data_IF_867796115894
#
_entry.id   IF_867796115894
#
_cell.length_a   1.000
_cell.length_b   1.000
_cell.length_c   1.000
_cell.angle_alpha   90.00
_cell.angle_beta   90.00
_cell.angle_gamma   90.00
#
_symmetry.space_group_name_H-M   'P 1'
#
loop_
_entity.id
_entity.type
_entity.pdbx_description
1 polymer ?
#
# COMPACT_ATOMS: atom_id res chain seq x y z
N UNK A 1 -43.18 22.40 49.83
CA UNK A 1 -43.51 22.29 48.76
C UNK A 1 -43.12 20.60 48.42
N UNK A 2 -42.59 19.97 49.30
CA UNK A 2 -42.37 18.57 49.01
C UNK A 2 -42.84 16.95 48.57
N UNK A 3 -44.44 17.09 48.77
CA UNK A 3 -45.24 16.21 48.76
C UNK A 3 -45.80 15.58 47.06
N UNK A 4 -45.44 16.38 46.36
CA UNK A 4 -45.64 15.89 44.79
C UNK A 4 -44.92 14.90 44.69
N UNK A 5 -43.77 15.25 44.50
CA UNK A 5 -42.24 14.20 43.76
C UNK A 5 -42.30 12.84 44.55
N UNK A 6 -43.29 12.20 45.92
CA UNK A 6 -43.22 11.61 46.44
C UNK A 6 -44.43 10.95 45.61
N UNK A 7 -45.76 11.41 45.98
CA UNK A 7 -46.86 10.68 45.08
C UNK A 7 -46.90 10.26 43.73
N UNK A 8 -46.07 10.68 42.72
CA UNK A 8 -45.74 11.09 41.31
C UNK A 8 -44.58 9.24 41.50
N UNK A 9 -43.87 9.35 42.03
CA UNK A 9 -42.95 8.11 42.58
C UNK A 9 -43.25 6.83 42.88
N UNK A 10 -44.85 6.54 43.63
CA UNK A 10 -45.66 5.97 44.39
C UNK A 10 -46.25 5.50 43.53
N UNK A 11 -46.85 6.26 42.50
CA UNK A 11 -47.75 5.78 41.19
C UNK A 11 -46.88 4.88 39.97
N UNK A 12 -45.71 5.03 40.19
CA UNK A 12 -45.16 4.78 38.48
C UNK A 12 -44.87 3.20 39.17
N UNK A 13 -44.66 3.29 40.94
CA UNK A 13 -44.01 2.17 41.02
C UNK A 13 -44.99 1.17 41.38
N UNK A 14 -46.74 1.44 41.77
CA UNK A 14 -47.77 0.60 41.76
C UNK A 14 -48.46 0.32 40.00
N UNK A 15 -47.95 1.24 39.21
CA UNK A 15 -48.38 0.70 37.73
C UNK A 15 -47.12 -0.38 37.51
N UNK A 16 -45.92 -0.35 37.92
CA UNK A 16 -45.14 -1.60 37.09
C UNK A 16 -45.67 -2.71 37.78
N UNK A 17 -45.86 -2.72 39.36
CA UNK A 17 -46.72 -3.94 40.06
C UNK A 17 -47.89 -4.59 39.19
N UNK A 18 -48.78 -3.88 38.90
CA UNK A 18 -49.88 -4.61 38.29
C UNK A 18 -49.56 -5.01 36.87
N UNK A 19 -48.71 -5.12 36.13
CA UNK A 19 -47.81 -5.63 34.72
C UNK A 19 -47.50 -7.24 35.06
N UNK A 20 -47.19 -7.66 36.71
CA UNK A 20 -46.65 -8.93 36.22
C UNK A 20 -47.74 -9.63 36.80
N UNK A 21 -48.93 -9.43 37.19
CA UNK A 21 -50.13 -10.60 37.36
C UNK A 21 -50.91 -11.44 36.43
N UNK A 22 -50.92 -11.60 34.92
CA UNK A 22 -52.19 -11.80 34.23
C UNK A 22 -50.66 -12.57 33.52
N UNK A 23 -50.60 -13.82 33.92
CA UNK A 23 -49.87 -15.00 33.06
C UNK A 23 -50.35 -16.44 33.70
N UNK A 24 -51.50 -17.14 33.52
CA UNK A 24 -52.13 -18.18 33.53
C UNK A 24 -52.89 -18.50 34.03
N UNK A 25 -53.53 -19.17 32.44
CA UNK A 25 -54.26 -20.25 32.15
C UNK A 25 -55.34 -20.24 31.39
N UNK A 26 -55.21 -21.30 29.96
CA UNK A 26 -55.53 -22.30 29.27
C UNK A 26 -54.38 -22.94 28.54
N UNK A 27 -54.95 -24.11 28.55
CA UNK A 27 -55.26 -25.52 27.97
C UNK A 27 -54.86 -25.67 26.84
N UNK A 28 -54.14 -27.28 26.63
CA UNK A 28 -53.53 -28.34 26.07
C UNK A 28 -54.49 -28.68 25.03
N UNK A 29 -53.77 -28.19 23.74
CA UNK A 29 -54.44 -28.92 22.22
C UNK A 29 -52.47 -29.36 21.86
N UNK A 30 -53.19 -30.42 21.74
CA UNK A 30 -51.82 -31.19 20.95
C UNK A 30 -52.04 -31.27 19.58
N UNK A 31 -50.94 -29.91 19.15
CA UNK A 31 -50.52 -30.21 17.50
C UNK A 31 -48.92 -30.56 17.39
N UNK A 32 -48.96 -31.49 16.84
CA UNK A 32 -47.88 -31.72 16.86
C UNK A 32 -47.22 -30.67 15.21
N UNK A 33 -46.48 -30.52 15.70
CA UNK A 33 -45.53 -29.30 14.49
C UNK A 33 -44.03 -29.83 14.44
N UNK A 34 -43.38 -30.13 13.75
CA UNK A 34 -41.92 -30.09 13.62
C UNK A 34 -41.47 -29.12 14.42
N UNK A 35 -40.77 -29.22 15.16
CA UNK A 35 -39.48 -28.07 15.02
C UNK A 35 -37.93 -28.30 13.72
N UNK A 36 -38.40 -27.60 13.11
CA UNK A 36 -36.96 -27.58 12.39
C UNK A 36 -36.17 -26.65 12.85
N UNK A 37 -35.20 -27.38 13.91
CA UNK A 37 -33.86 -26.73 14.50
C UNK A 37 -33.33 -26.11 12.75
N UNK A 38 -33.54 -25.40 12.08
CA UNK A 38 -32.53 -24.47 11.73
C UNK A 38 -31.12 -24.43 12.95
N UNK A 39 -30.08 -25.63 13.22
CA UNK A 39 -29.13 -25.62 13.34
C UNK A 39 -28.60 -24.66 11.95
N UNK A 40 -28.85 -23.48 11.94
CA UNK A 40 -28.02 -22.62 10.84
C UNK A 40 -25.77 -23.32 11.24
N UNK A 41 -25.64 -25.31 10.36
CA UNK A 41 -24.31 -25.35 10.68
C UNK A 41 -23.65 -24.27 9.78
N UNK A 42 -23.03 -23.01 10.96
CA UNK A 42 -22.19 -22.45 10.77
C UNK A 42 -21.14 -23.32 10.23
N UNK A 43 -20.90 -23.90 9.12
CA UNK A 43 -20.02 -24.28 8.39
C UNK A 43 -18.41 -23.48 8.20
N UNK A 44 -18.12 -23.30 9.16
CA UNK A 44 -16.71 -22.86 9.94
C UNK A 44 -15.65 -23.13 9.03
N UNK A 45 -16.05 -22.22 7.86
CA UNK A 45 -14.94 -22.92 6.50
C UNK A 45 -13.77 -21.62 6.99
N UNK A 46 -12.59 -22.47 7.61
CA UNK A 46 -11.72 -21.23 7.84
C UNK A 46 -10.93 -20.53 7.04
N UNK A 47 -11.44 -19.17 6.92
CA UNK A 47 -11.29 -17.96 6.22
C UNK A 47 -9.42 -17.82 6.28
N UNK A 48 -9.00 -17.59 4.68
CA UNK A 48 -7.45 -17.78 4.65
C UNK A 48 -7.31 -16.12 5.40
N UNK A 49 -6.29 -16.54 6.23
CA UNK A 49 -5.44 -15.60 6.76
C UNK A 49 -4.40 -14.91 6.25
N UNK A 50 -4.32 -13.10 5.92
CA UNK A 50 -3.71 -12.77 4.76
C UNK A 50 -2.69 -11.48 5.81
N UNK A 51 -1.39 -11.45 5.75
CA UNK A 51 -0.77 -10.50 6.25
C UNK A 51 -0.36 -9.44 5.15
N UNK A 52 -0.89 -8.37 4.87
CA UNK A 52 -0.17 -7.10 4.10
C UNK A 52 0.84 -6.44 4.74
N UNK A 53 1.99 -6.07 4.52
CA UNK A 53 3.20 -5.42 4.72
C UNK A 53 3.29 -4.39 4.18
N UNK A 54 3.23 -2.75 4.35
CA UNK A 54 3.49 -1.95 3.13
C UNK A 54 4.56 -0.86 3.83
N UNK A 55 5.32 -0.68 2.75
CA UNK A 55 6.68 0.22 3.33
C UNK A 55 6.20 1.58 4.13
N UNK A 56 5.15 2.29 3.24
CA UNK A 56 4.73 3.47 4.25
C UNK A 56 3.05 3.75 2.79
N UNK A 57 2.64 4.77 3.50
CA UNK A 57 1.46 5.30 2.96
C UNK A 57 2.15 6.76 2.40
N UNK A 58 3.06 7.04 2.32
CA UNK A 58 3.92 8.41 1.89
C UNK A 58 3.47 8.78 0.57
N UNK A 59 3.18 7.51 -0.64
CA UNK A 59 2.56 7.80 -2.17
C UNK A 59 1.16 7.19 -1.62
N UNK A 60 0.17 7.89 -2.33
CA UNK A 60 -0.73 8.12 -2.55
C UNK A 60 -1.68 6.82 -3.03
N UNK A 61 -0.98 6.18 -3.89
CA UNK A 61 -1.00 4.84 -4.47
C UNK A 61 -1.24 3.80 -3.98
N UNK A 62 -0.42 3.63 -2.65
CA UNK A 62 -0.63 2.27 -1.73
C UNK A 62 -2.12 2.08 -1.09
N UNK A 63 -2.43 3.46 -0.70
CA UNK A 63 -3.62 3.99 0.12
C UNK A 63 -4.92 3.14 -0.78
N UNK A 64 -4.75 3.49 -2.24
CA UNK A 64 -5.98 2.98 -3.18
C UNK A 64 -5.85 1.80 -3.41
N UNK A 65 -4.13 0.97 -3.34
CA UNK A 65 -3.87 -0.18 -3.68
C UNK A 65 -4.67 -1.33 -2.97
N UNK A 66 -4.71 -0.85 -1.51
CA UNK A 66 -4.75 -1.55 -0.05
C UNK A 66 -5.95 -1.56 0.27
N UNK A 67 -7.12 -0.26 -0.45
CA UNK A 67 -8.30 -0.44 -0.20
C UNK A 67 -8.90 -1.72 -1.41
N UNK A 68 -8.33 -1.57 -2.46
CA UNK A 68 -8.92 -2.53 -3.49
C UNK A 68 -8.34 -3.79 -2.73
N UNK A 69 -6.94 -4.11 -2.60
CA UNK A 69 -6.73 -5.72 -1.76
C UNK A 69 -7.57 -6.23 -0.83
N UNK A 70 -7.87 -5.26 -0.07
CA UNK A 70 -8.79 -5.22 1.23
C UNK A 70 -10.07 -5.48 0.85
N UNK A 71 -10.70 -5.25 -0.13
CA UNK A 71 -12.02 -4.60 -0.29
C UNK A 71 -12.18 -6.47 -1.22
N UNK A 72 -11.25 -6.69 -2.05
CA UNK A 72 -11.13 -7.80 -3.11
C UNK A 72 -11.28 -9.24 -2.02
N UNK A 73 -9.88 -9.04 -1.39
CA UNK A 73 -9.50 -10.11 -0.54
C UNK A 73 -11.02 -10.45 0.57
N UNK A 74 -11.79 -9.39 0.75
CA UNK A 74 -12.85 -10.31 1.88
C UNK A 74 -14.39 -10.66 1.26
N UNK A 75 -14.25 -10.09 -0.49
CA UNK A 75 -15.11 -10.93 -0.88
C UNK A 75 -15.08 -12.29 -1.72
N UNK A 76 -13.84 -12.35 -1.52
CA UNK A 76 -13.46 -13.84 -1.79
C UNK A 76 -13.68 -14.55 -0.88
N UNK A 77 -13.66 -13.79 0.05
CA UNK A 77 -13.90 -14.72 1.99
C UNK A 77 -12.45 -14.72 2.42
N UNK A 78 -11.64 -14.16 2.46
CA UNK A 78 -10.27 -13.85 2.92
C UNK A 78 -10.58 -12.86 4.08
N UNK A 79 -9.52 -12.75 4.92
CA UNK A 79 -9.79 -11.76 6.10
C UNK A 79 -7.98 -11.23 5.81
N UNK A 80 -7.84 -9.54 5.64
CA UNK A 80 -6.57 -9.40 5.60
C UNK A 80 -5.93 -8.12 6.97
N UNK A 81 -5.12 -8.43 7.30
CA UNK A 81 -4.53 -7.74 8.10
C UNK A 81 -3.20 -6.74 8.02
N UNK A 82 -3.65 -5.38 7.77
CA UNK A 82 -2.51 -4.65 7.15
C UNK A 82 -1.86 -3.52 7.95
N UNK A 83 -0.53 -3.47 8.14
CA UNK A 83 0.64 -2.74 8.77
C UNK A 83 1.64 -2.34 7.93
N UNK A 84 1.06 -0.57 7.79
CA UNK A 84 2.19 0.16 8.02
C UNK A 84 3.14 0.34 8.39
N UNK A 85 4.94 0.23 7.53
CA UNK A 85 6.22 -0.21 8.51
C UNK A 85 6.62 1.60 8.74
N UNK A 86 5.68 2.32 8.14
CA UNK A 86 6.41 3.91 8.45
C UNK A 86 7.86 4.38 8.25
N UNK A 87 7.50 3.50 6.65
CA UNK A 87 9.31 3.17 6.69
C UNK A 87 11.04 3.29 7.39
N UNK A 88 10.16 2.35 8.04
CA UNK A 88 11.45 1.45 9.05
C UNK A 88 11.22 -0.15 8.48
N UNK A 89 12.59 -0.59 8.07
CA UNK A 89 12.55 -1.81 8.19
C UNK A 89 12.80 -2.36 8.87
N UNK A 90 13.00 -2.25 9.96
CA UNK A 90 13.10 -3.22 11.23
C UNK A 90 11.72 -3.01 11.88
N UNK A 91 10.93 -2.15 11.81
CA UNK A 91 8.94 -2.46 11.63
C UNK A 91 8.79 -3.25 10.67
N UNK A 92 9.11 -3.35 9.39
CA UNK A 92 8.59 -4.12 8.50
C UNK A 92 8.97 -5.31 8.56
N UNK A 93 10.44 -5.97 9.49
CA UNK A 93 10.22 -7.19 10.13
C UNK A 93 10.16 -7.75 10.96
N UNK A 94 9.75 -7.04 12.05
CA UNK A 94 9.05 -6.80 13.15
C UNK A 94 7.24 -7.40 12.88
N UNK A 95 6.69 -6.20 11.71
CA UNK A 95 5.48 -6.99 11.15
C UNK A 95 5.35 -8.11 10.38
N UNK A 96 6.55 -8.76 9.72
CA UNK A 96 6.91 -10.10 9.77
C UNK A 96 6.72 -11.08 10.52
N UNK A 97 7.35 -11.03 11.44
CA UNK A 97 7.69 -12.03 12.63
C UNK A 97 6.26 -11.84 13.32
N UNK A 98 5.56 -10.88 13.22
CA UNK A 98 3.99 -11.00 13.88
C UNK A 98 2.88 -11.75 13.45
N UNK A 99 3.54 -11.57 11.80
CA UNK A 99 2.69 -12.56 10.99
C UNK A 99 3.02 -13.72 11.01
N UNK A 100 4.00 -14.00 11.20
CA UNK A 100 4.48 -15.19 11.61
C UNK A 100 3.68 -15.86 12.71
N UNK A 101 3.95 -15.31 13.86
CA UNK A 101 3.56 -15.85 15.27
C UNK A 101 1.86 -15.65 15.20
N UNK A 102 1.38 -15.28 14.04
CA UNK A 102 -0.16 -15.28 13.91
C UNK A 102 -0.61 -16.61 13.15
N UNK A 103 0.44 -17.36 12.42
CA UNK A 103 -0.29 -18.05 11.61
C UNK A 103 -1.05 -17.33 10.23
N UNK A 104 -0.48 -16.61 9.70
CA UNK A 104 -1.10 -15.80 8.92
C UNK A 104 -0.67 -17.25 7.75
N UNK A 105 -2.03 -17.71 6.62
CA UNK A 105 -1.45 -18.54 5.48
C UNK A 105 -0.96 -18.01 4.72
N UNK A 106 -0.87 -15.96 4.09
CA UNK A 106 -0.01 -15.68 3.17
C UNK A 106 -0.18 -14.32 3.82
N UNK A 107 1.50 -14.06 3.62
CA UNK A 107 2.12 -12.89 4.14
C UNK A 107 2.21 -11.99 2.59
N UNK A 108 1.52 -10.73 2.74
CA UNK A 108 1.95 -9.91 1.38
C UNK A 108 2.82 -8.78 1.64
N UNK A 109 4.22 -8.29 0.79
CA UNK A 109 5.33 -7.80 0.79
C UNK A 109 4.79 -6.77 -0.04
N UNK A 110 4.85 -5.27 0.13
CA UNK A 110 5.08 -4.08 -0.63
C UNK A 110 6.66 -3.92 0.16
N UNK A 111 7.98 -4.09 -0.67
CA UNK A 111 9.51 -4.44 0.42
C UNK A 111 9.56 -2.56 0.20
N UNK A 112 10.12 -2.27 1.80
CA UNK A 112 10.73 -0.73 1.91
C UNK A 112 12.13 -1.00 1.52
N UNK A 113 12.89 -2.16 2.07
CA UNK A 113 14.86 -2.30 1.47
C UNK A 113 14.60 -3.55 0.99
N UNK A 114 14.55 -3.51 -0.96
CA UNK A 114 14.22 -4.98 -1.37
C UNK A 114 15.52 -6.18 -1.06
N UNK A 115 16.97 -5.56 -0.38
CA UNK A 115 17.74 -6.75 0.13
C UNK A 115 17.51 -6.79 1.51
N UNK A 116 16.84 -6.24 2.34
CA UNK A 116 16.69 -6.19 3.67
C UNK A 116 16.07 -6.99 4.32
N UNK A 117 15.21 -8.08 3.61
CA UNK A 117 13.83 -8.63 3.93
C UNK A 117 14.13 -10.65 3.50
N UNK A 118 15.11 -10.77 2.96
CA UNK A 118 15.22 -12.04 2.95
C UNK A 118 15.26 -12.99 3.74
N UNK A 119 15.79 -12.63 5.16
CA UNK A 119 15.40 -13.51 6.00
C UNK A 119 14.55 -13.77 6.77
N UNK A 120 13.62 -12.76 6.64
CA UNK A 120 12.26 -12.48 7.08
C UNK A 120 11.39 -13.75 6.35
N UNK A 121 11.90 -13.69 4.98
CA UNK A 121 10.60 -14.19 4.42
C UNK A 121 11.00 -15.97 4.33
N UNK A 122 12.42 -16.19 4.38
CA UNK A 122 13.20 -17.61 4.96
C UNK A 122 12.17 -17.82 6.14
N UNK A 123 12.53 -16.99 7.29
CA UNK A 123 11.88 -17.58 8.36
C UNK A 123 9.49 -17.73 8.30
N UNK A 124 9.51 -17.05 7.19
CA UNK A 124 7.76 -17.09 7.03
C UNK A 124 7.69 -18.86 6.31
N UNK A 125 8.68 -18.79 5.39
CA UNK A 125 8.72 -20.22 5.01
C UNK A 125 9.02 -21.37 5.26
N UNK A 126 9.85 -20.88 6.53
CA UNK A 126 10.10 -22.60 7.51
C UNK A 126 8.88 -22.74 8.32
N UNK A 127 8.42 -22.03 8.63
CA UNK A 127 6.56 -22.41 9.12
C UNK A 127 5.49 -21.89 8.21
N UNK A 128 5.93 -22.93 6.64
CA UNK A 128 4.46 -23.10 5.56
C UNK A 128 4.24 -21.89 5.21
N UNK A 129 4.03 -20.73 5.88
CA UNK A 129 3.74 -18.97 5.10
C UNK A 129 4.34 -19.20 3.71
N UNK A 130 3.06 -18.91 3.03
CA UNK A 130 3.71 -18.68 1.99
C UNK A 130 3.53 -16.78 1.38
N UNK A 131 4.61 -16.56 1.04
CA UNK A 131 4.88 -15.08 0.33
C UNK A 131 5.05 -14.66 -0.96
N UNK A 132 4.00 -13.55 -1.09
CA UNK A 132 4.12 -12.82 -2.41
C UNK A 132 4.90 -11.06 -2.10
N UNK A 133 5.65 -11.21 -2.94
CA UNK A 133 6.28 -9.72 -3.18
C UNK A 133 5.38 -9.11 -4.27
N UNK A 134 4.84 -8.34 -3.47
CA UNK A 134 3.80 -7.12 -4.69
C UNK A 134 4.63 -5.69 -5.21
N UNK A 135 4.60 -5.34 -6.41
CA UNK A 135 5.11 -3.96 -6.90
C UNK A 135 6.53 -4.21 -6.71
N UNK A 136 7.50 -4.39 -5.50
CA UNK A 136 8.92 -4.43 -5.28
C UNK A 136 9.37 -5.65 -4.52
N UNK A 137 10.25 -5.95 -4.98
CA UNK A 137 10.75 -7.58 -4.94
C UNK A 137 11.51 -7.57 -3.44
N UNK A 138 10.97 -8.63 -2.93
CA UNK A 138 12.65 -9.20 -2.38
C UNK A 138 13.65 -10.08 -2.43
N UNK A 139 14.59 -9.53 -2.91
CA UNK A 139 16.33 -9.53 -3.60
C UNK A 139 16.23 -10.98 -2.67
N UNK A 140 17.52 -12.24 -3.22
CA UNK A 140 17.64 -12.61 -3.10
C UNK A 140 16.69 -13.98 -1.97
N UNK A 141 15.10 -13.68 -2.04
CA UNK A 141 14.62 -14.02 -1.57
C UNK A 141 13.73 -15.18 -2.60
N UNK A 142 13.65 -16.42 -1.38
CA UNK A 142 12.30 -17.53 -2.72
C UNK A 142 10.95 -17.31 -2.55
N UNK A 143 10.94 -15.91 -3.28
CA UNK A 143 9.21 -15.59 -2.62
C UNK A 143 8.17 -16.39 -3.70
N UNK A 144 7.11 -16.57 -3.07
CA UNK A 144 6.20 -17.89 -3.96
C UNK A 144 5.62 -17.51 -5.10
N UNK A 145 5.84 -15.85 -4.94
CA UNK A 145 4.76 -15.51 -6.09
C UNK A 145 5.89 -13.47 -6.01
N UNK A 146 5.88 -13.33 -7.49
CA UNK A 146 6.32 -11.95 -7.49
C UNK A 146 5.19 -10.89 -8.34
N UNK A 147 4.48 -9.77 -8.16
CA UNK A 147 3.56 -8.76 -9.06
C UNK A 147 3.86 -8.14 -9.39
N UNK A 148 4.28 -7.75 -10.62
CA UNK A 148 5.16 -5.91 -10.63
C UNK A 148 4.60 -5.76 -12.27
N UNK A 149 4.95 -4.65 -12.64
CA UNK A 149 5.02 -4.26 -14.17
C UNK A 149 5.81 -4.70 -14.46
N UNK A 150 6.35 -5.03 -15.80
CA UNK A 150 7.63 -4.47 -16.50
C UNK A 150 8.13 -3.38 -17.06
N UNK A 151 9.18 -2.95 -15.61
CA UNK A 151 9.90 -2.08 -15.15
C UNK A 151 10.85 -1.59 -15.61
N UNK A 152 11.38 -2.09 -16.70
CA UNK A 152 12.67 -2.01 -17.86
C UNK A 152 11.54 -1.45 -18.95
N UNK A 153 10.40 -2.32 -19.32
CA UNK A 153 9.75 -1.50 -20.02
C UNK A 153 9.51 -0.25 -19.97
N UNK A 154 9.05 -0.18 -19.02
CA UNK A 154 8.72 1.59 -18.48
C UNK A 154 10.01 2.56 -18.79
N UNK A 155 10.85 2.08 -18.34
CA UNK A 155 12.34 2.73 -18.62
C UNK A 155 12.45 3.23 -20.03
N UNK A 156 12.12 1.92 -21.01
CA UNK A 156 12.23 1.98 -22.50
C UNK A 156 11.21 2.90 -23.22
N UNK A 157 10.19 3.05 -22.50
CA UNK A 157 9.19 3.91 -22.87
C UNK A 157 9.77 5.30 -22.39
N UNK A 158 9.58 5.59 -21.17
CA UNK A 158 10.11 7.29 -20.61
C UNK A 158 11.03 7.76 -21.61
N UNK A 159 12.31 6.80 -22.03
CA UNK A 159 13.14 7.22 -22.87
C UNK A 159 12.89 7.53 -24.59
N UNK A 160 12.30 6.57 -24.67
CA UNK A 160 11.64 6.89 -26.49
C UNK A 160 10.86 8.31 -26.41
N UNK A 161 9.80 8.77 -25.20
CA UNK A 161 9.38 9.72 -24.78
C UNK A 161 10.22 10.94 -25.07
N UNK A 162 11.55 10.91 -24.43
CA UNK A 162 12.05 12.16 -24.13
C UNK A 162 12.82 11.99 -25.81
N UNK A 163 13.34 11.14 -26.13
CA UNK A 163 13.99 10.81 -27.67
C UNK A 163 12.70 11.82 -28.54
N UNK A 164 11.66 11.34 -28.58
CA UNK A 164 10.83 12.69 -29.39
C UNK A 164 11.10 13.56 -29.34
N UNK A 165 10.52 13.91 -28.24
CA UNK A 165 10.62 15.57 -27.45
C UNK A 165 11.58 16.10 -27.98
N UNK A 166 13.18 15.82 -27.68
CA UNK A 166 14.17 16.43 -27.91
C UNK A 166 14.78 15.87 -29.05
N UNK A 167 14.49 15.95 -30.44
CA UNK A 167 15.06 14.95 -31.12
C UNK A 167 16.54 15.58 -31.64
N UNK A 168 17.25 16.61 -31.42
CA UNK A 168 17.93 17.16 -31.77
C UNK A 168 19.39 16.86 -30.60
N UNK A 169 18.85 15.88 -29.63
CA UNK A 169 19.51 15.57 -28.76
C UNK A 169 19.76 16.75 -27.35
N UNK A 170 20.88 16.63 -26.35
CA UNK A 170 21.05 17.42 -25.12
C UNK A 170 21.49 17.01 -24.18
N UNK A 171 21.69 17.40 -23.04
CA UNK A 171 21.67 17.22 -21.67
C UNK A 171 20.04 17.43 -20.88
N UNK A 172 20.45 15.96 -19.88
CA UNK A 172 19.22 15.65 -19.26
C UNK A 172 19.43 15.40 -17.81
N UNK A 173 18.87 15.80 -17.10
CA UNK A 173 19.02 14.99 -15.64
C UNK A 173 17.73 13.84 -15.30
N UNK A 174 18.04 12.90 -14.32
CA UNK A 174 17.29 11.53 -13.99
C UNK A 174 17.12 11.64 -12.04
N UNK A 175 15.86 12.40 -12.19
CA UNK A 175 15.60 11.68 -10.98
C UNK A 175 15.14 11.26 -10.26
N UNK A 176 15.35 10.09 -9.21
CA UNK A 176 14.79 8.49 -9.53
C UNK A 176 13.96 8.57 -8.09
N UNK A 177 13.58 7.28 -7.79
CA UNK A 177 12.78 7.07 -6.41
C UNK A 177 13.99 6.85 -5.90
N UNK A 178 13.52 5.65 -4.39
CA UNK A 178 14.74 5.26 -3.42
C UNK A 178 15.32 4.03 -4.42
N UNK A 179 16.66 4.73 -3.94
CA UNK A 179 17.62 3.02 -4.71
C UNK A 179 17.74 2.30 -3.83
N UNK A 180 16.78 1.64 -2.41
CA UNK A 180 16.52 0.41 -2.06
C UNK A 180 15.09 0.09 -2.46
N UNK A 181 14.67 0.45 -3.53
CA UNK A 181 14.03 -0.06 -4.42
C UNK A 181 14.21 -0.97 -5.65
N UNK A 182 14.18 -2.16 -6.10
CA UNK A 182 14.36 -2.59 -7.41
C UNK A 182 14.13 -1.90 -8.29
N UNK A 183 13.14 -1.48 -8.31
CA UNK A 183 11.88 -1.06 -9.81
C UNK A 183 12.72 -0.02 -10.13
N UNK A 184 13.70 0.75 -9.33
CA UNK A 184 14.01 2.17 -9.58
C UNK A 184 15.54 1.58 -10.73
N UNK A 185 16.34 0.38 -10.63
CA UNK A 185 17.12 -0.14 -11.08
C UNK A 185 16.58 -0.40 -12.34
N UNK A 186 15.60 -1.38 -12.45
CA UNK A 186 14.88 -1.58 -13.85
C UNK A 186 14.68 -0.67 -14.88
N UNK A 187 14.15 0.27 -13.90
CA UNK A 187 13.43 1.36 -14.76
C UNK A 187 14.84 2.71 -16.03
N UNK A 188 15.56 2.67 -14.57
CA UNK A 188 16.96 3.18 -15.18
C UNK A 188 17.54 2.39 -16.35
N UNK A 189 18.21 0.69 -16.12
CA UNK A 189 18.34 0.24 -16.79
C UNK A 189 17.54 -0.09 -18.19
N UNK A 190 16.43 -0.05 -18.74
CA UNK A 190 15.26 0.12 -19.61
C UNK A 190 15.68 1.75 -20.16
N UNK A 191 15.88 2.57 -19.77
CA UNK A 191 15.42 4.31 -19.99
C UNK A 191 17.38 4.40 -20.79
N UNK A 192 18.36 4.02 -19.98
CA UNK A 192 19.81 4.03 -20.30
C UNK A 192 20.15 3.48 -21.38
N UNK A 193 19.60 2.22 -21.53
CA UNK A 193 19.84 0.98 -22.47
C UNK A 193 19.38 1.96 -23.93
N UNK A 194 17.88 2.20 -23.70
CA UNK A 194 17.24 2.83 -25.19
C UNK A 194 18.05 4.23 -25.49
N UNK A 195 18.85 4.76 -24.25
CA UNK A 195 19.40 6.41 -24.99
C UNK A 195 20.43 5.86 -25.64
N UNK A 196 21.37 5.04 -25.29
CA UNK A 196 22.60 4.99 -26.45
C UNK A 196 22.11 4.82 -28.10
N UNK A 197 21.12 5.03 -28.22
CA UNK A 197 21.06 5.13 -29.39
C UNK A 197 20.70 6.81 -29.62
N UNK A 198 20.67 7.30 -28.77
CA UNK A 198 20.40 9.13 -29.25
C UNK A 198 21.89 9.90 -28.66
N UNK A 199 21.47 11.14 -29.28
CA UNK A 199 22.39 12.44 -28.93
C UNK A 199 22.22 12.99 -27.62
N UNK A 200 21.03 12.49 -26.76
CA UNK A 200 20.80 12.93 -25.07
C UNK A 200 21.60 11.76 -24.31
N UNK A 201 21.99 13.36 -22.96
CA UNK A 201 23.05 12.46 -22.20
C UNK A 201 22.88 12.81 -20.71
N UNK A 202 22.86 12.04 -20.03
CA UNK A 202 22.46 11.78 -18.75
C UNK A 202 23.66 12.69 -17.93
N UNK A 203 23.72 13.48 -17.68
CA UNK A 203 24.73 14.81 -17.58
C UNK A 203 24.31 14.87 -15.69
N UNK A 204 23.49 14.61 -14.53
CA UNK A 204 23.10 14.61 -13.16
C UNK A 204 22.01 13.66 -13.02
N UNK A 205 22.31 13.09 -12.03
CA UNK A 205 21.28 12.01 -11.49
C UNK A 205 21.55 11.91 -10.21
N UNK A 206 20.38 11.89 -9.18
CA UNK A 206 20.04 11.63 -7.95
C UNK A 206 18.89 10.95 -7.47
N UNK A 207 18.62 10.26 -6.51
CA UNK A 207 18.04 9.67 -5.81
C UNK A 207 16.68 9.89 -4.80
N UNK A 208 15.98 9.99 -4.77
CA UNK A 208 14.75 10.50 -3.93
C UNK A 208 14.45 9.71 -2.86
N UNK A 209 15.51 9.43 -2.17
CA UNK A 209 15.29 8.12 -0.88
C UNK A 209 14.19 8.18 -0.19
N UNK A 210 14.00 6.68 0.03
CA UNK A 210 12.21 6.73 0.70
C UNK A 210 11.15 7.55 -0.35
N UNK A 211 11.23 7.74 -1.73
CA UNK A 211 10.46 8.19 -2.31
C UNK A 211 9.86 9.59 -2.15
N UNK A 212 10.72 10.28 -1.03
CA UNK A 212 10.51 11.67 -0.26
C UNK A 212 10.84 12.86 -1.58
N UNK A 213 9.64 13.14 -2.13
CA UNK A 213 9.43 14.20 -3.68
C UNK A 213 10.43 15.62 -3.42
N UNK A 214 9.84 15.91 -2.24
CA UNK A 214 10.66 16.85 -1.93
C UNK A 214 12.09 17.27 -1.95
N UNK A 215 13.11 16.13 -1.82
CA UNK A 215 14.20 16.05 -2.04
C UNK A 215 14.75 16.26 -3.67
N UNK A 216 13.95 16.27 -4.55
CA UNK A 216 14.10 16.83 -6.11
C UNK A 216 14.21 18.50 -6.02
N UNK A 217 13.33 19.22 -5.08
CA UNK A 217 13.38 20.35 -5.56
C UNK A 217 15.15 20.70 -5.34
N UNK A 218 15.96 19.87 -4.01
CA UNK A 218 17.32 20.51 -3.97
C UNK A 218 18.42 19.97 -4.78
N UNK A 219 17.54 18.66 -5.27
CA UNK A 219 18.74 18.54 -6.69
C UNK A 219 18.54 19.04 -7.87
N UNK A 220 17.58 19.69 -8.38
CA UNK A 220 17.08 20.61 -9.41
C UNK A 220 17.65 21.55 -9.55
N UNK A 221 17.48 22.35 -8.56
CA UNK A 221 18.57 23.35 -8.41
C UNK A 221 19.63 23.24 -8.11
N UNK A 222 20.13 22.78 -7.74
CA UNK A 222 21.88 22.13 -7.77
C UNK A 222 22.33 21.98 -9.29
N UNK A 223 21.22 20.99 -9.53
CA UNK A 223 22.03 20.49 -11.06
C UNK A 223 21.69 21.54 -12.18
N UNK A 224 21.03 22.65 -11.78
CA UNK A 224 20.49 24.07 -13.06
C UNK A 224 22.26 25.04 -12.57
N UNK A 225 22.47 24.81 -10.87
CA UNK A 225 23.11 25.69 -11.38
C UNK A 225 24.84 25.36 -12.51
N UNK A 226 24.79 24.19 -12.16
CA UNK A 226 26.07 23.59 -13.35
C UNK A 226 25.48 23.28 -14.75
N UNK A 227 24.38 23.01 -15.03
CA UNK A 227 23.81 22.45 -16.26
C UNK A 227 22.46 23.49 -16.91
N UNK A 228 22.83 24.91 -16.84
CA UNK A 228 21.66 25.94 -17.13
C UNK A 228 20.69 25.15 -18.30
N UNK A 229 21.87 24.76 -19.04
CA UNK A 229 21.34 24.05 -20.82
C UNK A 229 20.18 23.08 -20.78
N UNK A 230 20.24 22.48 -19.79
CA UNK A 230 19.46 20.66 -19.45
C UNK A 230 18.18 21.14 -20.55
N UNK A 231 17.80 20.57 -21.24
CA UNK A 231 16.65 20.08 -21.99
C UNK A 231 15.92 19.03 -21.74
N UNK A 232 15.95 18.27 -20.59
CA UNK A 232 14.61 17.38 -20.39
C UNK A 232 15.10 16.70 -18.65
N UNK A 233 14.36 16.43 -18.40
CA UNK A 233 14.17 15.51 -17.09
C UNK A 233 13.70 14.32 -16.49
N UNK A 234 13.55 13.60 -16.39
CA UNK A 234 13.14 12.29 -16.01
C UNK A 234 12.67 12.50 -14.50
N UNK A 235 11.49 12.03 -14.26
CA UNK A 235 11.89 11.87 -12.99
C UNK A 235 10.76 10.50 -12.69
N UNK A 236 11.37 10.01 -11.85
CA UNK A 236 10.87 8.37 -11.07
C UNK A 236 8.98 8.50 -10.67
N UNK A 237 8.04 9.50 -10.37
CA UNK A 237 7.32 9.31 -10.13
C UNK A 237 6.40 10.88 -10.35
N UNK A 238 4.87 11.09 -10.08
CA UNK A 238 4.28 11.89 -10.45
C UNK A 238 4.90 13.15 -9.01
N UNK A 239 4.83 12.86 -8.38
CA UNK A 239 4.83 13.57 -6.81
C UNK A 239 6.47 14.20 -7.08
N UNK A 240 7.66 13.38 -7.31
CA UNK A 240 8.94 14.04 -7.84
C UNK A 240 8.82 14.87 -9.30
N UNK A 241 7.99 14.26 -9.87
CA UNK A 241 8.10 15.62 -11.46
C UNK A 241 7.11 17.03 -10.90
N UNK A 242 6.41 16.78 -10.28
CA UNK A 242 5.21 18.03 -9.49
C UNK A 242 6.31 19.05 -8.79
N UNK A 243 7.49 18.60 -8.17
CA UNK A 243 8.21 18.92 -7.45
C UNK A 243 9.11 19.87 -8.52
N UNK A 244 9.87 18.97 -9.15
CA UNK A 244 10.94 19.51 -10.23
C UNK A 244 10.15 20.83 -11.14
N UNK A 245 8.19 20.58 -11.77
CA UNK A 245 7.82 21.62 -12.07
C UNK A 245 8.15 22.49 -11.39
N UNK A 246 7.51 22.73 -9.81
CA UNK A 246 7.60 23.67 -9.51
C UNK A 246 8.83 24.58 -9.41
N UNK A 247 9.86 23.88 -9.47
CA UNK A 247 11.48 24.38 -9.36
C UNK A 247 11.37 25.54 -10.56
N UNK A 248 11.44 24.25 -11.78
CA UNK A 248 11.50 25.13 -13.01
C UNK A 248 10.81 26.16 -13.39
N UNK A 249 9.33 26.49 -12.78
CA UNK A 249 8.76 27.76 -13.02
C UNK A 249 8.61 28.56 -11.32
N UNK A 250 9.71 28.37 -10.80
CA UNK A 250 10.49 29.30 -10.05
C UNK A 250 11.69 30.66 -10.28
N UNK A 251 11.95 29.60 -11.26
CA UNK A 251 13.46 29.89 -12.05
C UNK A 251 13.01 30.58 -13.37
N UNK A 252 11.95 30.07 -14.01
CA UNK A 252 11.15 30.81 -15.48
C UNK A 252 11.86 29.36 -16.44
N UNK A 253 12.26 28.72 -16.19
CA UNK A 253 12.94 27.90 -17.04
C UNK A 253 11.32 26.64 -17.57
N UNK A 254 11.67 26.84 -19.23
CA UNK A 254 11.06 25.99 -19.43
C UNK A 254 9.03 26.13 -19.55
N UNK A 255 8.53 25.14 -20.65
CA UNK A 255 6.94 25.35 -20.27
C UNK A 255 6.76 23.67 -20.00
N UNK A 256 5.94 23.55 -19.06
CA UNK A 256 5.18 21.94 -18.49
C UNK A 256 4.24 21.76 -20.05
N UNK A 257 4.50 21.00 -20.34
CA UNK A 257 3.77 20.03 -21.52
C UNK A 257 3.14 18.72 -20.80
#
# INVERSE_FOLDING_TARGET
MSGGKMIRKLLILLCLLTLMLNGCASEKTKQTAAQENDTEEDSGEKKIQIGLTVDSFVIERWIRDRDVFVATARELGAEVNVQDAGADTKEQISQIDYFIKKHMDVIVIIARDCKALSEAVERAHNVGIRVISYDRMVNDADTDMYISFDNRKVGEIMAQSMMEAIPDGGKIFMIQGSASDNNVDMVKEGFEDTLKNSDLKVVYEANCEGWVAELAADYVEEALEEYPDVKGIMCGNDDIASQVIQVLAENQIGRAH
#
